data_IF_000141285995
#
_entry.id   IF_000141285995
#
_cell.length_a   1.000
_cell.length_b   1.000
_cell.length_c   1.000
_cell.angle_alpha   90.00
_cell.angle_beta   90.00
_cell.angle_gamma   90.00
#
_symmetry.space_group_name_H-M   'P 1'
#
loop_
_entity.id
_entity.type
_entity.pdbx_description
1 polymer ?
#
# COMPACT_ATOMS: atom_id res chain seq x y z
N UNK A 1 12.73 16.67 9.43
CA UNK A 1 12.25 16.05 8.02
C UNK A 1 10.69 16.12 7.86
N UNK A 2 10.35 15.80 7.15
CA UNK A 2 8.91 15.25 7.11
C UNK A 2 8.49 13.68 6.49
N UNK A 3 7.62 13.45 7.03
CA UNK A 3 6.95 12.18 6.83
C UNK A 3 6.19 11.61 5.42
N UNK A 4 6.34 10.96 4.41
CA UNK A 4 5.77 10.88 3.27
C UNK A 4 4.75 9.35 3.62
N UNK A 5 3.70 10.16 3.23
CA UNK A 5 1.98 9.52 2.87
C UNK A 5 1.98 8.93 1.79
N UNK A 6 2.28 7.53 1.74
CA UNK A 6 1.66 6.83 0.08
C UNK A 6 0.34 6.20 0.47
N UNK A 7 -0.38 6.87 -0.89
CA UNK A 7 -1.77 6.21 -0.41
C UNK A 7 -2.15 5.55 -1.96
N UNK A 8 -2.62 4.05 -1.72
CA UNK A 8 -3.09 3.75 -2.68
C UNK A 8 -4.44 3.16 -2.77
N UNK A 9 -5.19 3.30 -3.77
CA UNK A 9 -6.49 3.49 -3.90
C UNK A 9 -6.65 2.06 -4.69
N UNK A 10 -7.48 1.04 -4.55
CA UNK A 10 -7.98 -0.07 -5.81
C UNK A 10 -8.70 -0.98 -5.46
N UNK A 11 -9.49 -1.62 -6.62
CA UNK A 11 -10.68 -2.68 -6.16
C UNK A 11 -10.27 -3.65 -6.13
N UNK A 12 -10.82 -4.78 -6.09
CA UNK A 12 -10.24 -6.02 -5.99
C UNK A 12 -11.11 -6.83 -7.23
N UNK A 13 -9.98 -7.98 -8.35
CA UNK A 13 -11.06 -8.36 -8.97
C UNK A 13 -12.54 -9.07 -8.95
N UNK A 14 -13.29 -9.32 -9.67
CA UNK A 14 -15.00 -9.23 -9.35
C UNK A 14 -14.71 -11.02 -8.96
N UNK A 15 -14.00 -11.95 -9.37
CA UNK A 15 -13.97 -13.09 -8.92
C UNK A 15 -12.85 -13.38 -7.30
N UNK A 16 -12.71 -12.37 -6.89
CA UNK A 16 -11.59 -12.65 -5.39
C UNK A 16 -12.44 -11.74 -4.45
N UNK A 17 -12.13 -12.45 -3.31
CA UNK A 17 -13.15 -12.02 -2.29
C UNK A 17 -11.74 -11.39 -1.06
N UNK A 18 -12.46 -10.41 -0.49
CA UNK A 18 -11.83 -9.87 1.01
C UNK A 18 -10.57 -10.59 1.67
N UNK A 19 -11.38 -12.11 1.95
CA UNK A 19 -10.21 -12.82 2.47
C UNK A 19 -9.48 -13.63 1.52
N UNK A 20 -9.49 -13.37 0.26
CA UNK A 20 -8.76 -14.39 -0.93
C UNK A 20 -7.09 -12.67 -0.82
N UNK A 21 -7.88 -11.46 -0.35
CA UNK A 21 -7.19 -10.31 -1.09
C UNK A 21 -6.26 -10.74 0.65
N UNK A 22 -6.81 -10.53 1.94
CA UNK A 22 -5.99 -10.11 3.06
C UNK A 22 -4.80 -11.42 3.19
N UNK A 23 -5.35 -12.71 2.62
CA UNK A 23 -4.26 -13.70 2.55
C UNK A 23 -2.92 -12.95 1.73
N UNK A 24 -3.37 -12.66 0.39
CA UNK A 24 -2.07 -12.52 -0.29
C UNK A 24 -1.37 -11.02 0.45
N UNK A 25 -2.17 -10.26 1.22
CA UNK A 25 -1.69 -9.27 2.39
C UNK A 25 -0.34 -9.86 3.02
N UNK A 26 -0.35 -10.55 3.12
CA UNK A 26 -0.21 -11.30 4.29
C UNK A 26 1.64 -11.03 4.43
N UNK A 27 1.93 -11.52 2.88
CA UNK A 27 3.72 -11.68 1.58
C UNK A 27 3.77 -10.24 1.78
N UNK A 28 2.85 -9.31 1.37
CA UNK A 28 3.69 -7.63 0.92
C UNK A 28 3.34 -6.86 2.26
N UNK A 29 2.66 -7.22 3.33
CA UNK A 29 3.03 -6.91 5.12
C UNK A 29 4.21 -7.20 5.32
N UNK A 30 4.69 -8.68 5.09
CA UNK A 30 6.00 -8.96 5.43
C UNK A 30 7.04 -8.46 4.85
N UNK A 31 6.78 -7.87 3.37
CA UNK A 31 7.89 -7.48 3.10
C UNK A 31 8.22 -5.62 2.73
N UNK A 32 6.88 -5.60 3.13
CA UNK A 32 7.02 -3.44 3.38
C UNK A 32 7.04 -3.73 5.05
N UNK A 33 7.57 -3.89 5.57
CA UNK A 33 8.03 -3.43 7.33
C UNK A 33 9.46 -4.37 6.94
N UNK A 34 10.01 -4.58 6.17
CA UNK A 34 11.11 -4.45 6.26
C UNK A 34 11.96 -3.75 5.17
N UNK A 35 11.20 -3.03 4.53
CA UNK A 35 11.61 -1.71 3.46
C UNK A 35 12.41 -0.72 4.71
N UNK A 36 13.71 -0.27 4.30
CA UNK A 36 14.41 0.90 4.97
C UNK A 36 13.04 2.31 4.88
N UNK A 37 13.38 3.26 5.98
CA UNK A 37 12.52 3.89 5.96
C UNK A 37 10.95 3.56 5.99
N UNK A 38 10.45 2.47 6.38
CA UNK A 38 9.00 2.54 6.91
C UNK A 38 8.64 2.32 7.96
N UNK A 39 7.59 3.42 8.40
CA UNK A 39 6.89 3.94 9.70
C UNK A 39 5.79 3.29 9.84
N UNK A 40 4.75 3.11 9.17
CA UNK A 40 3.74 2.49 9.31
C UNK A 40 2.73 2.28 8.22
N UNK A 41 1.94 1.61 8.11
CA UNK A 41 0.98 1.05 7.23
C UNK A 41 -0.48 0.83 7.55
N UNK A 42 -2.02 1.19 7.29
CA UNK A 42 -2.87 0.91 7.26
C UNK A 42 -3.56 0.41 5.73
N UNK A 43 -4.48 -0.73 6.22
CA UNK A 43 -5.23 -1.41 5.10
C UNK A 43 -6.92 -1.32 5.24
N UNK A 44 -7.44 -0.53 4.47
CA UNK A 44 -9.00 -0.17 4.63
C UNK A 44 -9.80 -0.80 3.29
N UNK A 45 -11.33 -1.04 3.99
CA UNK A 45 -11.81 -1.30 2.83
C UNK A 45 -13.13 -0.48 2.96
N UNK A 46 -13.50 0.28 2.05
CA UNK A 46 -14.99 1.48 1.87
C UNK A 46 -16.12 0.94 2.16
N UNK A 47 -17.00 1.04 2.46
CA UNK A 47 -18.58 0.13 2.63
C UNK A 47 -19.25 0.16 0.59
N UNK A 48 -18.53 0.65 -0.28
CA UNK A 48 -18.72 0.05 -1.53
C UNK A 48 -17.40 -0.53 -2.34
N UNK A 49 -16.85 -1.15 -1.17
CA UNK A 49 -15.41 -2.14 -1.88
C UNK A 49 -14.53 -1.60 -2.35
N UNK A 50 -13.80 -0.45 -1.91
CA UNK A 50 -12.67 0.21 -2.56
C UNK A 50 -12.04 0.10 -1.77
N UNK A 51 -10.45 -0.62 -2.09
CA UNK A 51 -9.50 -0.21 -0.68
C UNK A 51 -8.40 0.47 -0.84
N UNK A 52 -7.96 0.78 0.54
CA UNK A 52 -7.10 2.06 0.53
C UNK A 52 -6.07 1.23 1.91
N UNK A 53 -4.78 1.42 0.89
CA UNK A 53 -3.53 1.12 1.63
C UNK A 53 -2.63 2.45 1.22
N UNK A 54 -2.72 2.54 3.24
CA UNK A 54 -1.88 4.03 3.39
C UNK A 54 -0.39 3.54 4.27
N UNK A 55 0.56 4.18 3.48
CA UNK A 55 1.46 3.45 4.11
C UNK A 55 2.37 5.34 4.47
N UNK A 56 3.22 5.08 5.71
CA UNK A 56 4.01 6.39 6.02
C UNK A 56 5.48 6.02 6.03
N UNK A 57 6.17 6.69 5.42
CA UNK A 57 7.32 6.47 4.70
C UNK A 57 8.72 7.91 5.61
N UNK A 58 9.59 7.40 6.21
CA UNK A 58 10.34 8.44 6.80
C UNK A 58 10.90 9.72 5.50
N UNK A 59 10.62 9.31 4.36
CA UNK A 59 10.80 10.57 3.66
C UNK A 59 10.48 10.05 2.23
N UNK A 60 10.48 10.91 1.32
CA UNK A 60 10.15 11.02 -0.15
C UNK A 60 11.22 9.37 -0.93
N UNK A 61 12.38 9.98 -0.64
CA UNK A 61 12.99 8.96 -1.21
C UNK A 61 12.80 7.53 -0.79
N UNK A 62 12.56 7.51 0.29
CA UNK A 62 12.40 5.72 1.01
C UNK A 62 10.89 5.71 0.37
N UNK A 63 10.06 6.25 -0.03
CA UNK A 63 9.10 6.04 -0.68
C UNK A 63 9.25 5.26 -2.27
N UNK A 64 9.75 6.15 -2.87
CA UNK A 64 10.34 6.06 -3.94
C UNK A 64 10.83 4.58 -3.95
N UNK A 65 12.03 4.58 -3.70
CA UNK A 65 13.02 3.38 -3.89
C UNK A 65 12.42 1.90 -3.37
N UNK A 66 11.20 2.01 -2.37
CA UNK A 66 10.40 0.80 -1.98
C UNK A 66 9.74 0.25 -3.11
N UNK A 67 9.34 1.45 -4.08
CA UNK A 67 8.61 1.70 -5.03
C UNK A 67 8.71 0.74 -6.09
N UNK A 68 10.13 1.07 -6.36
CA UNK A 68 10.80 0.61 -7.44
C UNK A 68 10.91 -0.72 -7.65
N UNK A 69 11.38 -0.98 -6.00
CA UNK A 69 11.33 -2.45 -5.56
C UNK A 69 9.73 -3.36 -5.84
N UNK A 70 9.05 -2.70 -5.60
CA UNK A 70 8.05 -3.49 -5.26
C UNK A 70 7.47 -4.08 -6.55
N UNK A 71 7.28 -3.71 -7.58
CA UNK A 71 6.88 -4.29 -9.08
C UNK A 71 7.59 -5.47 -9.17
N UNK A 72 9.05 -5.43 -9.28
CA UNK A 72 9.44 -6.95 -9.38
C UNK A 72 9.25 -7.80 -8.43
N UNK A 73 9.10 -7.58 -6.99
CA UNK A 73 9.44 -8.45 -5.91
C UNK A 73 7.84 -8.54 -5.73
N UNK A 74 6.95 -7.97 -5.48
CA UNK A 74 5.30 -8.28 -5.10
C UNK A 74 4.21 -8.01 -5.92
N UNK A 75 4.72 -7.76 -7.47
CA UNK A 75 3.66 -7.47 -8.42
C UNK A 75 2.65 -8.56 -8.43
N UNK A 76 3.21 -9.56 -8.59
CA UNK A 76 2.82 -10.85 -9.05
C UNK A 76 1.35 -10.85 -7.94
N UNK A 77 1.94 -11.14 -6.55
CA UNK A 77 1.01 -11.13 -5.62
C UNK A 77 0.05 -10.28 -5.61
N UNK A 78 0.06 -9.19 -5.77
CA UNK A 78 -0.81 -8.09 -6.35
C UNK A 78 -1.79 -8.18 -7.23
N UNK A 79 -0.79 -8.93 -8.32
CA UNK A 79 -1.63 -9.02 -9.33
C UNK A 79 -3.01 -10.40 -9.57
N UNK A 80 -2.69 -11.06 -8.76
CA UNK A 80 -3.84 -12.31 -8.16
C UNK A 80 -5.07 -11.62 -7.60
N UNK A 81 -4.86 -10.83 -7.24
CA UNK A 81 -6.22 -10.23 -6.37
C UNK A 81 -6.81 -8.81 -6.60
N UNK A 82 -5.99 -8.27 -7.33
CA UNK A 82 -6.21 -6.70 -7.39
C UNK A 82 -6.60 -6.74 -8.75
N UNK A 83 -7.59 -5.79 -9.25
CA UNK A 83 -8.28 -5.01 -10.63
C UNK A 83 -6.53 -4.11 -11.00
N UNK A 84 -5.56 -4.34 -11.52
CA UNK A 84 -4.80 -3.07 -11.78
C UNK A 84 -5.13 -2.32 -12.41
N UNK A 85 -6.11 -2.35 -13.61
CA UNK A 85 -6.73 -0.88 -13.70
C UNK A 85 -7.48 -0.03 -13.27
N UNK A 86 -7.50 -0.57 -11.99
CA UNK A 86 -8.11 0.33 -10.71
C UNK A 86 -7.39 1.38 -9.87
N UNK A 87 -5.68 0.91 -9.88
CA UNK A 87 -4.41 1.27 -9.04
C UNK A 87 -4.26 2.73 -9.12
N UNK A 88 -4.73 3.90 -8.12
CA UNK A 88 -4.50 5.04 -8.06
C UNK A 88 -3.22 5.32 -6.88
N UNK A 89 -2.54 5.43 -7.48
CA UNK A 89 -1.21 5.57 -6.37
C UNK A 89 -0.70 7.92 -6.04
N UNK A 90 -0.66 8.31 -5.02
CA UNK A 90 -0.43 9.32 -4.83
C UNK A 90 0.17 9.84 -3.64
N UNK A 91 1.17 10.36 -3.44
CA UNK A 91 2.21 10.51 -2.45
C UNK A 91 1.89 11.99 -2.35
N UNK A 92 2.27 12.24 -0.68
CA UNK A 92 1.94 13.64 0.13
C UNK A 92 3.11 13.81 1.10
N UNK A 93 3.17 14.96 1.30
CA UNK A 93 4.11 15.38 2.08
C UNK A 93 3.30 15.15 3.61
N UNK A 94 3.40 14.88 5.10
CA UNK A 94 3.01 14.91 6.01
C UNK A 94 3.34 16.29 6.54
N UNK A 95 2.39 17.20 6.96
CA UNK A 95 2.23 18.80 7.27
C UNK A 95 1.84 18.51 9.14
N UNK A 96 0.79 18.14 9.06
CA UNK A 96 0.45 17.26 10.97
C UNK A 96 0.14 16.35 10.86
N UNK A 97 0.98 15.78 12.08
CA UNK A 97 0.79 14.08 12.57
C UNK A 97 0.14 14.18 14.04
N UNK A 98 -0.53 13.41 14.67
CA UNK A 98 -1.32 14.02 15.60
C UNK A 98 -1.53 12.71 16.40
N UNK A 99 -1.07 12.22 17.12
CA UNK A 99 -1.91 11.03 18.05
C UNK A 99 -2.85 11.42 18.79
N UNK A 100 -3.92 10.54 19.07
CA UNK A 100 -5.22 10.86 20.03
C UNK A 100 -4.68 9.64 21.10
#
# INVERSE_FOLDING_TARGET
MSDTIELVRFRLKQDKTAADWLKANEKINSWITQQPGFRFRSLSETDDGEWIDMVYWESLDASKAAGEKFGPEMGATCEESIDMGSVVVSRSKAHVMQRG
#
